data_IF_496720008287
#
_entry.id   IF_496720008287
#
_cell.length_a   1.000
_cell.length_b   1.000
_cell.length_c   1.000
_cell.angle_alpha   90.00
_cell.angle_beta   90.00
_cell.angle_gamma   90.00
#
_symmetry.space_group_name_H-M   'P 1'
#
loop_
_entity.id
_entity.type
_entity.pdbx_description
1 polymer ?
#
# COMPACT_ATOMS: atom_id res chain seq x y z
N UNK A 1 19.12 11.75 -27.23
CA UNK A 1 19.95 12.20 -26.74
C UNK A 1 19.67 11.60 -24.97
N UNK A 2 20.07 10.10 -24.25
CA UNK A 2 19.79 9.92 -23.46
C UNK A 2 21.03 10.16 -22.43
N UNK A 3 20.48 10.91 -21.49
CA UNK A 3 21.31 11.97 -20.42
C UNK A 3 21.75 10.75 -19.64
N UNK A 4 23.04 10.21 -19.58
CA UNK A 4 23.61 9.52 -18.68
C UNK A 4 23.84 9.92 -17.18
N UNK A 5 23.51 9.17 -15.96
CA UNK A 5 23.09 10.00 -14.89
C UNK A 5 24.06 9.19 -14.01
N UNK A 6 25.18 10.21 -12.80
CA UNK A 6 26.03 9.44 -12.09
C UNK A 6 25.59 8.27 -11.00
N UNK A 7 26.25 7.59 -10.11
CA UNK A 7 25.50 6.66 -9.16
C UNK A 7 25.03 7.51 -8.34
N UNK A 8 25.30 8.69 -8.11
CA UNK A 8 25.43 9.52 -7.24
C UNK A 8 23.59 10.77 -7.20
N UNK A 9 23.69 11.01 -8.48
CA UNK A 9 22.58 11.67 -9.21
C UNK A 9 21.55 10.67 -9.09
N UNK A 10 21.25 9.56 -9.65
CA UNK A 10 20.81 7.97 -9.23
C UNK A 10 19.75 7.88 -7.62
N UNK A 11 21.31 7.89 -7.02
CA UNK A 11 20.35 7.95 -5.29
C UNK A 11 19.80 9.06 -5.14
N UNK A 12 20.09 9.88 -5.44
CA UNK A 12 19.35 11.67 -4.80
C UNK A 12 18.20 11.40 -5.61
N UNK A 13 18.02 10.98 -6.86
CA UNK A 13 16.54 10.92 -7.38
C UNK A 13 15.79 9.60 -6.73
N UNK A 14 16.39 8.44 -6.29
CA UNK A 14 15.79 7.37 -5.09
C UNK A 14 15.07 8.19 -4.25
N UNK A 15 16.09 8.80 -3.13
CA UNK A 15 16.08 9.32 -1.97
C UNK A 15 14.62 10.35 -2.65
N UNK A 16 14.53 11.15 -3.13
CA UNK A 16 13.41 11.92 -3.23
C UNK A 16 12.15 11.70 -3.59
N UNK A 17 11.95 10.72 -4.42
CA UNK A 17 11.25 9.65 -4.87
C UNK A 17 10.56 8.73 -3.65
N UNK A 18 11.45 7.99 -2.91
CA UNK A 18 11.04 7.74 -1.49
C UNK A 18 10.39 8.31 -0.69
N UNK A 19 11.25 9.79 -0.33
CA UNK A 19 10.43 11.45 0.56
C UNK A 19 8.60 11.57 -0.11
N UNK A 20 8.73 11.38 -1.38
CA UNK A 20 7.53 12.00 -2.02
C UNK A 20 6.71 10.47 -1.60
N UNK A 21 7.18 9.78 -2.07
CA UNK A 21 6.14 8.46 -1.62
C UNK A 21 5.69 8.38 -0.30
N UNK A 22 5.96 8.63 0.57
CA UNK A 22 5.58 8.81 2.01
C UNK A 22 4.69 9.91 2.31
N UNK A 23 4.61 10.65 1.56
CA UNK A 23 3.57 11.98 1.70
C UNK A 23 2.46 11.86 0.61
N UNK A 24 2.38 10.89 -0.44
CA UNK A 24 1.56 10.98 -1.61
C UNK A 24 1.46 9.35 -1.94
N UNK A 25 0.64 9.25 -1.75
CA UNK A 25 -0.17 7.73 -1.74
C UNK A 25 0.31 7.48 -3.47
N UNK A 26 -0.22 8.35 -4.47
CA UNK A 26 0.13 7.43 -6.24
C UNK A 26 1.52 7.61 -6.25
N UNK A 27 2.56 8.66 -5.97
CA UNK A 27 3.94 8.32 -6.01
C UNK A 27 4.27 6.77 -5.01
N UNK A 28 3.70 6.94 -4.34
CA UNK A 28 4.15 5.40 -3.42
C UNK A 28 3.70 3.98 -4.15
N UNK A 29 2.89 4.30 -5.01
CA UNK A 29 2.19 3.02 -5.57
C UNK A 29 2.88 2.78 -6.86
N UNK A 30 3.35 4.31 -7.07
CA UNK A 30 4.36 3.68 -8.76
C UNK A 30 5.86 3.22 -8.27
N UNK A 31 6.26 3.75 -7.25
CA UNK A 31 7.43 2.91 -6.58
C UNK A 31 7.10 1.63 -6.13
N UNK A 32 6.37 1.19 -5.48
CA UNK A 32 6.16 -0.38 -4.72
C UNK A 32 5.66 -1.04 -5.89
N UNK A 33 5.36 -0.71 -6.88
CA UNK A 33 4.68 -1.56 -8.92
C UNK A 33 5.43 -0.90 -9.53
N UNK A 34 6.68 -0.81 -9.89
CA UNK A 34 7.81 -0.39 -11.70
C UNK A 34 7.27 -0.75 -12.04
N UNK A 35 6.16 -1.65 -12.54
CA UNK A 35 5.29 -2.70 -13.29
C UNK A 35 4.00 -1.51 -13.41
N UNK A 36 3.63 -0.96 -12.82
CA UNK A 36 2.36 -0.39 -12.82
C UNK A 36 2.10 0.29 -14.16
N UNK A 37 1.03 -0.48 -14.90
CA UNK A 37 0.54 0.29 -16.41
C UNK A 37 -0.21 1.39 -16.07
N UNK A 38 0.26 2.83 -15.77
CA UNK A 38 -0.45 4.25 -15.21
C UNK A 38 -1.54 4.07 -16.19
N UNK A 39 -3.04 4.47 -15.85
CA UNK A 39 -4.21 4.95 -17.08
C UNK A 39 -4.50 6.26 -15.53
N UNK A 40 -5.67 6.96 -16.21
CA UNK A 40 -6.17 8.20 -16.01
C UNK A 40 -6.76 8.05 -15.01
N UNK A 41 -7.94 6.84 -14.66
CA UNK A 41 -8.82 6.51 -13.62
C UNK A 41 -7.68 5.97 -12.54
N UNK A 42 -7.12 5.65 -12.68
CA UNK A 42 -6.26 4.94 -11.41
C UNK A 42 -5.52 5.99 -10.63
N UNK A 43 -5.27 7.07 -11.28
CA UNK A 43 -4.36 8.57 -10.88
C UNK A 43 -5.84 9.12 -10.54
N UNK A 44 -7.11 8.95 -10.68
CA UNK A 44 -8.08 9.11 -10.10
C UNK A 44 -8.83 8.85 -8.50
N UNK A 45 -8.69 7.41 -8.49
CA UNK A 45 -9.13 6.81 -7.38
C UNK A 45 -8.07 6.91 -6.50
N UNK A 46 -6.58 7.12 -6.86
CA UNK A 46 -5.61 7.52 -5.91
C UNK A 46 -6.07 8.82 -5.03
N UNK A 47 -6.33 9.70 -6.16
CA UNK A 47 -6.69 11.10 -5.30
C UNK A 47 -8.09 11.64 -4.77
N UNK A 48 -8.46 10.50 -4.88
CA UNK A 48 -9.80 10.40 -4.19
C UNK A 48 -9.66 9.84 -2.86
N UNK A 49 -9.10 8.20 -3.00
CA UNK A 49 -8.65 7.93 -1.79
C UNK A 49 -8.00 9.07 -0.62
N UNK A 50 -7.03 9.83 -1.19
CA UNK A 50 -5.43 10.76 -0.48
C UNK A 50 -6.78 11.42 0.49
N UNK A 51 -8.06 12.32 -0.79
CA UNK A 51 -8.70 13.31 -0.13
C UNK A 51 -9.88 12.82 0.72
N UNK A 52 -10.43 11.14 0.59
CA UNK A 52 -11.10 10.73 1.70
C UNK A 52 -10.16 10.75 2.96
N UNK A 53 -9.09 10.41 2.78
CA UNK A 53 -7.82 10.19 4.10
C UNK A 53 -7.88 11.77 4.61
N UNK A 54 -7.75 12.87 4.07
CA UNK A 54 -7.44 14.71 4.67
C UNK A 54 -9.33 15.01 5.32
N UNK A 55 -10.07 14.58 4.54
CA UNK A 55 -11.59 14.56 5.18
C UNK A 55 -11.52 13.64 6.37
N UNK A 56 -10.99 12.75 6.53
CA UNK A 56 -11.35 12.27 7.75
C UNK A 56 -10.63 12.38 8.82
N UNK A 57 -9.39 12.53 8.81
CA UNK A 57 -8.58 13.53 9.58
C UNK A 57 -8.95 14.86 9.65
N UNK A 58 -10.02 15.70 9.19
CA UNK A 58 -10.26 17.12 9.58
C UNK A 58 -11.91 16.70 10.43
N UNK A 59 -12.08 15.42 10.42
CA UNK A 59 -12.98 14.84 11.76
C UNK A 59 -14.22 14.91 10.96
N UNK A 60 -13.92 14.98 9.11
CA UNK A 60 -15.90 14.95 8.52
C UNK A 60 -15.66 13.62 8.65
N UNK A 61 -16.38 12.68 8.95
CA UNK A 61 -16.97 11.25 8.62
C UNK A 61 -17.45 10.78 7.03
N UNK A 62 -16.37 11.17 6.26
CA UNK A 62 -16.48 11.11 4.49
C UNK A 62 -17.07 9.63 4.43
N UNK A 63 -17.49 9.49 3.32
CA UNK A 63 -18.08 8.51 2.60
C UNK A 63 -17.38 8.40 1.22
N UNK A 64 -16.69 7.19 0.52
CA UNK A 64 -16.50 7.27 -0.80
C UNK A 64 -16.90 5.56 -1.30
N UNK A 65 -17.43 5.97 -2.62
CA UNK A 65 -17.98 4.42 -2.85
C UNK A 65 -17.23 4.94 -4.58
N UNK A 66 -16.65 3.43 -5.06
CA UNK A 66 -15.57 3.26 -5.95
C UNK A 66 -16.30 2.32 -6.94
N UNK A 67 -16.66 2.67 -8.01
CA UNK A 67 -17.06 2.06 -9.24
C UNK A 67 -16.01 2.07 -10.54
N UNK A 68 -16.01 0.81 -10.95
CA UNK A 68 -15.36 0.67 -12.17
C UNK A 68 -15.38 -1.12 -12.30
N UNK A 69 -15.23 -1.03 -14.03
CA UNK A 69 -15.69 -2.35 -14.53
C UNK A 69 -14.81 -3.71 -13.53
N UNK A 70 -14.73 -5.03 -13.76
CA UNK A 70 -13.94 -6.03 -13.44
C UNK A 70 -12.40 -6.11 -13.95
N UNK A 71 -11.39 -6.50 -13.15
CA UNK A 71 -10.55 -6.24 -13.62
C UNK A 71 -9.56 -4.87 -13.46
N UNK A 72 -9.95 -3.96 -13.38
CA UNK A 72 -9.32 -2.80 -13.45
C UNK A 72 -8.42 -2.16 -12.40
N UNK A 73 -8.44 -3.43 -11.32
CA UNK A 73 -7.28 -2.97 -10.17
C UNK A 73 -8.04 -2.41 -8.81
N UNK A 74 -9.30 -2.20 -8.65
CA UNK A 74 -10.24 -1.49 -7.81
C UNK A 74 -9.66 -2.02 -6.30
N UNK A 75 -9.76 -3.25 -6.37
CA UNK A 75 -9.74 -3.76 -4.80
C UNK A 75 -7.53 -3.97 -4.29
N UNK A 76 -6.80 -3.93 -5.37
CA UNK A 76 -5.62 -4.12 -5.27
C UNK A 76 -4.75 -2.52 -5.13
N UNK A 77 -5.51 -1.48 -5.34
CA UNK A 77 -5.50 -0.26 -5.34
C UNK A 77 -5.82 0.11 -3.49
N UNK A 78 -7.19 -0.45 -3.27
CA UNK A 78 -7.46 0.10 -2.13
C UNK A 78 -6.59 -0.64 -0.83
N UNK A 79 -6.40 -2.07 -1.30
CA UNK A 79 -5.01 -3.18 -0.60
C UNK A 79 -3.73 -2.10 -0.40
N UNK A 80 -3.43 -1.70 -1.44
CA UNK A 80 -2.06 -0.42 -1.49
C UNK A 80 -2.06 0.66 -0.88
N UNK A 81 -3.19 1.20 -0.48
CA UNK A 81 -3.72 2.64 0.33
C UNK A 81 -4.20 1.68 1.70
N UNK A 82 -4.26 1.07 2.20
CA UNK A 82 -4.06 0.60 3.35
C UNK A 82 -2.83 0.05 4.18
N UNK A 83 -1.90 -0.50 2.95
CA UNK A 83 -0.32 -0.06 3.16
C UNK A 83 0.08 0.91 3.27
N UNK A 84 -0.03 1.77 2.58
CA UNK A 84 0.42 3.13 2.47
C UNK A 84 0.07 3.72 4.01
N UNK A 85 -1.52 3.92 4.36
CA UNK A 85 -1.97 4.30 5.83
C UNK A 85 -1.04 3.68 6.77
N UNK A 86 -0.98 2.16 6.64
CA UNK A 86 -0.45 1.78 8.06
C UNK A 86 0.96 2.35 8.04
N UNK A 87 1.88 2.78 7.16
CA UNK A 87 3.13 3.12 7.44
C UNK A 87 3.03 4.87 7.64
N UNK A 88 1.97 5.84 7.16
CA UNK A 88 1.82 6.93 7.22
C UNK A 88 1.60 7.60 8.26
N UNK A 89 0.18 6.75 8.79
CA UNK A 89 -0.44 7.23 9.70
C UNK A 89 -0.27 5.54 11.10
N UNK A 90 0.27 5.37 11.45
CA UNK A 90 0.73 4.46 12.65
C UNK A 90 -0.94 4.02 13.46
N UNK A 91 -1.80 5.36 13.75
CA UNK A 91 -2.82 5.42 14.68
C UNK A 91 -4.08 5.04 13.73
N UNK A 92 -4.00 4.84 12.45
CA UNK A 92 -5.28 4.47 11.56
C UNK A 92 -5.04 3.04 11.81
N UNK A 93 -6.62 2.66 12.39
CA UNK A 93 -7.35 1.56 12.32
C UNK A 93 -8.04 1.68 10.98
N UNK A 94 -7.53 0.24 10.47
CA UNK A 94 -8.38 -0.28 8.83
C UNK A 94 -9.07 -1.64 9.08
N UNK A 95 -10.32 -1.53 8.54
CA UNK A 95 -10.85 -2.72 8.91
C UNK A 95 -11.48 -3.45 7.13
N UNK A 96 -11.21 -4.18 6.34
CA UNK A 96 -11.28 -4.53 5.51
C UNK A 96 -12.13 -5.47 5.44
N UNK A 97 -13.21 -5.73 4.81
CA UNK A 97 -14.40 -6.71 4.59
C UNK A 97 -14.34 -6.99 3.28
N UNK A 98 -14.95 -8.38 3.11
CA UNK A 98 -15.26 -8.82 1.70
C UNK A 98 -16.20 -10.16 2.19
N UNK A 99 -17.25 -10.08 0.79
CA UNK A 99 -18.27 -10.77 0.76
C UNK A 99 -17.41 -12.71 1.16
N UNK A 100 -16.50 -13.10 0.67
CA UNK A 100 -16.21 -13.83 0.68
C UNK A 100 -14.62 -14.08 1.08
N UNK A 101 -14.93 -14.98 2.16
CA UNK A 101 -13.41 -15.71 2.78
C UNK A 101 -12.03 -15.42 2.06
N UNK A 102 -12.51 -16.10 1.30
CA UNK A 102 -11.17 -16.20 -0.06
C UNK A 102 -10.55 -14.85 -0.42
N UNK A 103 -11.58 -13.95 -0.50
CA UNK A 103 -10.96 -12.85 -0.94
C UNK A 103 -10.34 -12.11 0.42
N UNK A 104 -10.85 -11.72 1.12
CA UNK A 104 -10.00 -11.56 2.66
C UNK A 104 -9.16 -11.98 2.64
N UNK A 105 -8.70 -13.38 2.59
CA UNK A 105 -7.26 -14.08 2.57
C UNK A 105 -6.79 -13.46 1.67
N UNK A 106 -6.72 -13.52 0.27
CA UNK A 106 -6.44 -12.84 -0.63
C UNK A 106 -5.58 -11.30 -0.36
N UNK A 107 -6.10 -10.34 0.41
CA UNK A 107 -5.99 -9.22 0.17
C UNK A 107 -5.08 -9.36 1.45
N UNK A 108 -5.17 -9.91 2.90
CA UNK A 108 -4.62 -10.08 3.83
C UNK A 108 -2.79 -10.98 3.26
N UNK A 109 -3.03 -11.50 2.57
CA UNK A 109 -1.47 -12.09 2.11
C UNK A 109 -0.92 -11.43 1.03
N UNK A 110 -1.40 -10.65 0.07
CA UNK A 110 -1.15 -9.30 -0.46
C UNK A 110 -0.25 -7.56 0.07
N UNK A 111 -1.28 -7.89 1.32
CA UNK A 111 -0.51 -6.84 2.45
C UNK A 111 0.44 -7.11 3.02
N UNK A 112 0.74 -8.78 3.64
CA UNK A 112 1.73 -8.98 3.86
C UNK A 112 3.21 -9.07 3.21
N UNK A 113 3.03 -9.40 1.42
CA UNK A 113 3.96 -9.32 0.49
C UNK A 113 4.49 -8.02 0.57
N UNK A 114 3.56 -7.15 0.44
CA UNK A 114 3.73 -5.50 0.45
C UNK A 114 4.63 -5.19 1.84
N UNK A 115 4.62 -5.26 2.83
CA UNK A 115 5.19 -5.28 3.84
C UNK A 115 6.45 -5.90 4.37
N UNK A 116 6.42 -7.13 3.49
CA UNK A 116 8.04 -8.02 3.23
C UNK A 116 8.50 -7.16 2.25
N UNK A 117 8.29 -6.78 1.20
CA UNK A 117 8.77 -5.87 0.07
C UNK A 117 9.96 -4.77 0.67
N UNK A 118 11.32 -4.96 0.02
CA UNK A 118 12.51 -4.11 0.22
C UNK A 118 12.08 -2.57 0.05
N UNK A 119 11.13 -2.92 -1.23
CA UNK A 119 10.49 -0.72 -1.13
C UNK A 119 9.58 -0.75 -0.26
N UNK A 120 9.19 -1.34 0.31
CA UNK A 120 8.07 -1.32 1.57
C UNK A 120 8.83 -0.54 2.72
N UNK A 121 9.97 -1.45 2.93
CA UNK A 121 10.92 -1.05 3.95
C UNK A 121 11.31 0.12 4.27
N UNK A 122 11.89 0.45 2.47
CA UNK A 122 12.89 1.80 2.10
C UNK A 122 12.11 3.42 2.62
N UNK A 123 10.59 2.66 2.08
CA UNK A 123 9.60 3.96 2.08
C UNK A 123 8.97 4.09 3.88
N UNK A 124 9.34 3.07 4.77
CA UNK A 124 8.60 3.30 5.65
C UNK A 124 9.37 2.52 6.92
N UNK A 125 10.53 2.59 7.25
CA UNK A 125 11.87 1.89 7.57
C UNK A 125 11.59 1.72 8.97
N UNK A 126 10.88 2.33 9.69
CA UNK A 126 10.59 2.41 11.24
C UNK A 126 9.42 1.34 11.51
N UNK A 127 8.53 0.65 9.97
CA UNK A 127 7.26 -0.30 10.24
C UNK A 127 8.16 -1.55 10.35
N UNK A 128 7.92 -2.37 11.39
CA UNK A 128 8.36 -4.01 11.31
C UNK A 128 6.73 -4.25 11.52
N UNK A 129 6.26 -5.98 10.98
CA UNK A 129 5.27 -6.64 11.05
C UNK A 129 5.69 -7.38 12.29
N UNK A 130 4.71 -7.40 13.47
CA UNK A 130 5.10 -8.54 14.39
C UNK A 130 5.44 -9.80 13.82
N UNK A 131 6.55 -10.44 14.10
CA UNK A 131 6.97 -11.68 13.57
C UNK A 131 6.08 -12.71 14.59
N UNK A 132 5.70 -12.28 15.51
CA UNK A 132 5.23 -13.01 16.67
C UNK A 132 3.68 -14.11 16.48
N UNK A 133 3.28 -13.22 15.68
CA UNK A 133 1.88 -13.97 15.38
C UNK A 133 1.77 -14.80 14.02
N UNK A 134 2.96 -15.50 14.16
CA UNK A 134 3.19 -16.71 13.13
C UNK A 134 2.83 -18.07 13.89
N UNK A 135 1.41 -18.39 13.58
CA UNK A 135 0.98 -19.62 13.58
C UNK A 135 1.80 -21.10 13.00
N UNK A 136 2.42 -21.80 13.50
CA UNK A 136 3.28 -23.13 13.29
C UNK A 136 2.14 -24.00 12.69
N UNK A 137 1.92 -24.57 11.59
CA UNK A 137 1.03 -25.61 11.28
C UNK A 137 2.00 -26.40 9.91
N UNK A 138 1.79 -27.85 10.69
CA UNK A 138 2.82 -28.65 10.35
C UNK A 138 4.47 -28.79 10.17
N UNK A 139 4.77 -27.50 11.08
CA UNK A 139 6.30 -27.21 11.21
C UNK A 139 6.44 -26.29 9.88
N UNK A 140 5.69 -26.21 9.16
CA UNK A 140 5.77 -24.55 8.64
C UNK A 140 5.73 -23.61 9.43
N UNK A 141 6.46 -22.23 9.49
CA UNK A 141 5.80 -20.80 10.20
C UNK A 141 4.95 -20.28 9.11
N UNK A 142 3.75 -20.24 9.23
CA UNK A 142 2.40 -19.39 8.26
C UNK A 142 2.20 -18.15 9.38
N UNK A 143 2.34 -16.80 8.66
CA UNK A 143 1.80 -15.95 9.40
C UNK A 143 0.31 -16.25 9.54
N UNK A 144 -0.45 -15.74 10.13
CA UNK A 144 -1.63 -15.81 10.35
C UNK A 144 -2.25 -15.46 9.48
N UNK A 145 -3.26 -15.80 8.17
CA UNK A 145 -3.78 -15.52 6.86
C UNK A 145 -5.22 -14.66 7.39
N UNK A 146 -5.32 -14.44 8.46
CA UNK A 146 -6.64 -13.73 8.82
C UNK A 146 -6.50 -12.57 9.87
N UNK A 147 -5.31 -12.39 10.37
CA UNK A 147 -4.85 -11.53 11.40
C UNK A 147 -3.62 -10.79 11.28
N UNK A 148 -3.77 -9.74 11.08
CA UNK A 148 -2.70 -8.35 11.17
C UNK A 148 -3.42 -7.51 11.80
N UNK A 149 -2.03 -7.66 12.92
CA UNK A 149 -2.06 -6.90 14.39
C UNK A 149 -0.72 -5.93 13.59
#
# INVERSE_FOLDING_TARGET
>A
MNKEYSIEEIDLIEQRYIEKSRKNFWVYRQYINPKLKISWFQKEIAYALMQFYQDYKAGKRPKLIIEAPPQHGKSVQVIEFISWLAGHDPDAKTIYTSFSERLGIRANLRLQRIFDSDKYKQVFPDKKINKQNTVTISGQYLRNREILE
#
